data_IF_823697715481
#
_entry.id   IF_823697715481
#
_cell.length_a   1.000
_cell.length_b   1.000
_cell.length_c   1.000
_cell.angle_alpha   90.00
_cell.angle_beta   90.00
_cell.angle_gamma   90.00
#
_symmetry.space_group_name_H-M   'P 1'
#
loop_
_entity.id
_entity.type
_entity.pdbx_description
1 polymer ?
#
# COMPACT_ATOMS: atom_id res chain seq x y z
N UNK A 1 9.79 -0.10 6.88
CA UNK A 1 8.57 -1.04 7.16
C UNK A 1 8.06 -1.23 6.10
N UNK A 2 7.83 -2.55 5.40
CA UNK A 2 7.14 -2.95 3.93
C UNK A 2 6.12 -3.44 4.65
N UNK A 3 4.63 -3.40 4.08
CA UNK A 3 3.58 -3.67 4.34
C UNK A 3 2.89 -4.56 2.90
N UNK A 4 3.16 -5.84 3.44
CA UNK A 4 3.04 -7.27 2.61
C UNK A 4 1.32 -7.24 1.71
N UNK A 5 0.79 -8.07 2.95
CA UNK A 5 -0.46 -7.56 2.92
C UNK A 5 -1.32 -7.06 3.42
N UNK A 6 -2.15 -6.02 2.22
CA UNK A 6 -3.17 -4.71 2.88
C UNK A 6 -4.70 -5.60 2.32
N UNK A 7 -5.30 -6.01 2.62
CA UNK A 7 -6.43 -6.23 2.52
C UNK A 7 -7.84 -6.22 3.38
N UNK A 8 -9.00 -5.38 3.10
CA UNK A 8 -10.14 -5.02 4.06
C UNK A 8 -11.37 -6.30 3.20
N UNK A 9 -12.23 -6.46 3.50
CA UNK A 9 -13.10 -7.86 3.48
C UNK A 9 -14.16 -6.62 2.77
N UNK A 10 -14.80 -6.62 1.13
CA UNK A 10 -15.69 -5.45 0.57
C UNK A 10 -16.46 -5.50 1.69
N UNK A 11 -17.46 -5.72 2.67
CA UNK A 11 -18.27 -5.58 3.26
C UNK A 11 -18.12 -3.96 3.68
N UNK A 12 -16.23 -3.58 4.25
CA UNK A 12 -16.48 -2.70 4.60
C UNK A 12 -15.34 -1.35 4.09
N UNK A 13 -15.53 -1.78 2.81
CA UNK A 13 -15.12 -1.00 1.61
C UNK A 13 -15.94 0.85 1.78
N UNK A 14 -14.88 1.54 1.75
CA UNK A 14 -15.78 3.12 1.82
C UNK A 14 -16.06 3.13 3.31
N UNK A 15 -16.05 2.67 3.94
CA UNK A 15 -16.06 3.10 5.52
C UNK A 15 -14.82 3.26 6.16
N UNK A 16 -13.70 3.83 5.39
CA UNK A 16 -12.55 4.39 5.91
C UNK A 16 -11.50 3.75 6.45
N UNK A 17 -11.70 1.81 6.72
CA UNK A 17 -11.03 1.01 7.49
C UNK A 17 -9.66 1.14 7.23
N UNK A 18 -9.61 1.37 5.30
CA UNK A 18 -8.19 0.94 5.43
C UNK A 18 -6.74 2.50 5.64
N UNK A 19 -8.01 3.71 5.95
CA UNK A 19 -7.07 5.01 6.44
C UNK A 19 -6.22 4.16 7.88
N UNK A 20 -7.47 3.89 8.68
CA UNK A 20 -7.21 3.66 10.05
C UNK A 20 -5.99 2.29 9.54
N UNK A 21 -5.96 1.00 8.94
CA UNK A 21 -4.78 0.24 9.32
C UNK A 21 -3.79 1.07 8.91
N UNK A 22 -3.97 1.61 8.06
CA UNK A 22 -2.87 2.48 7.52
C UNK A 22 -1.95 3.75 8.75
N UNK A 23 -2.65 4.29 9.56
CA UNK A 23 -2.43 5.33 10.29
C UNK A 23 -2.06 3.81 11.63
N UNK A 24 -2.82 2.86 11.97
CA UNK A 24 -2.22 2.12 12.53
C UNK A 24 -0.39 1.65 12.29
N UNK A 25 -0.44 1.11 11.26
CA UNK A 25 0.70 0.57 10.65
C UNK A 25 2.03 2.25 10.76
N UNK A 26 1.33 3.33 10.35
CA UNK A 26 2.53 4.40 10.85
C UNK A 26 2.93 4.37 12.10
N UNK A 27 1.91 4.51 12.89
CA UNK A 27 2.08 4.55 14.34
C UNK A 27 3.21 3.15 14.90
N UNK A 28 2.99 2.53 14.58
CA UNK A 28 3.57 1.07 14.90
C UNK A 28 5.48 1.09 13.99
N UNK A 29 5.33 1.87 13.12
CA UNK A 29 6.48 2.37 12.68
C UNK A 29 7.16 3.46 13.01
N UNK A 30 6.61 4.24 13.87
CA UNK A 30 7.38 5.60 14.56
C UNK A 30 7.38 4.69 15.88
N UNK A 31 6.89 3.99 16.55
CA UNK A 31 7.33 3.18 17.96
C UNK A 31 9.04 2.82 17.35
N UNK A 32 8.81 2.21 16.18
CA UNK A 32 10.47 1.19 15.94
C UNK A 32 11.24 2.25 15.59
N UNK A 33 11.02 3.60 15.45
CA UNK A 33 11.89 4.31 15.11
C UNK A 33 12.24 4.21 13.69
N UNK A 34 10.94 3.54 12.63
CA UNK A 34 11.40 3.49 11.71
C UNK A 34 11.00 4.86 10.72
N UNK A 35 11.69 5.26 10.06
CA UNK A 35 11.21 6.44 9.22
C UNK A 35 10.56 6.16 7.58
N UNK A 36 10.59 5.00 7.48
CA UNK A 36 9.95 4.66 5.51
C UNK A 36 8.60 3.45 5.72
N UNK A 37 7.57 3.76 5.02
CA UNK A 37 6.98 2.93 4.81
C UNK A 37 7.02 2.50 3.54
N UNK A 38 6.64 1.11 2.96
CA UNK A 38 6.45 0.80 1.64
C UNK A 38 5.45 0.29 1.50
N UNK A 39 5.22 -0.17 0.16
CA UNK A 39 3.97 -1.12 -0.01
C UNK A 39 3.86 -1.47 -1.82
N UNK A 40 4.00 -2.39 -2.23
CA UNK A 40 3.76 -2.28 -3.91
C UNK A 40 2.23 -2.59 -3.87
N UNK A 41 1.12 -2.38 -5.01
CA UNK A 41 -0.09 -2.55 -5.79
C UNK A 41 -0.17 -2.82 -7.06
N UNK A 42 -0.88 -3.79 -7.67
CA UNK A 42 -0.93 -4.06 -8.69
C UNK A 42 -1.10 -2.92 -9.08
N UNK A 43 -1.40 -2.88 -10.50
CA UNK A 43 -1.56 -1.68 -11.44
C UNK A 43 -2.76 -1.10 -11.72
N UNK A 44 -3.50 -2.34 -11.35
CA UNK A 44 -4.81 -2.12 -11.89
C UNK A 44 -6.07 -2.38 -10.58
N UNK A 45 -5.45 -1.79 -9.71
CA UNK A 45 -5.73 -2.24 -8.41
C UNK A 45 -6.14 -0.13 -7.76
N UNK A 46 -7.14 0.35 -9.04
CA UNK A 46 -7.40 1.99 -8.68
C UNK A 46 -7.41 1.84 -7.50
N UNK A 47 -8.48 1.56 -6.63
CA UNK A 47 -8.98 1.58 -5.41
C UNK A 47 -7.69 1.80 -4.14
N UNK A 48 -7.03 0.68 -4.55
CA UNK A 48 -5.64 1.00 -3.15
C UNK A 48 -4.73 2.52 -3.69
N UNK A 49 -4.81 1.87 -4.97
CA UNK A 49 -3.50 3.36 -5.47
C UNK A 49 -4.29 4.82 -4.77
N UNK A 50 -5.16 4.85 -4.88
CA UNK A 50 -6.13 6.20 -4.78
C UNK A 50 -5.77 5.95 -2.92
N UNK A 51 -6.17 5.34 -2.10
CA UNK A 51 -6.68 5.04 -0.89
C UNK A 51 -4.57 5.40 -0.26
N UNK A 52 -3.30 5.05 -1.02
CA UNK A 52 -2.45 5.29 -0.80
C UNK A 52 -1.69 7.07 -0.88
N UNK A 53 -2.39 7.09 -2.20
CA UNK A 53 -1.78 8.26 -2.99
C UNK A 53 -2.64 9.84 -1.99
N UNK A 54 -3.72 9.27 -1.44
CA UNK A 54 -4.50 10.21 -0.43
C UNK A 54 -3.98 10.55 0.77
N UNK A 55 -3.12 9.27 1.02
CA UNK A 55 -2.65 8.97 2.43
C UNK A 55 -1.40 9.57 2.68
N UNK A 56 -0.48 10.01 1.65
CA UNK A 56 0.63 10.73 1.49
C UNK A 56 1.63 9.73 0.80
N UNK A 57 1.74 8.70 0.60
CA UNK A 57 2.54 7.65 -0.53
C UNK A 57 3.56 8.32 -1.66
N UNK A 58 4.18 8.54 -1.83
CA UNK A 58 4.49 8.79 -3.00
C UNK A 58 5.05 7.46 -3.99
N UNK A 59 4.81 7.83 -5.28
CA UNK A 59 5.15 6.37 -6.26
C UNK A 59 6.17 7.06 -6.72
N UNK A 60 7.42 5.38 -6.83
CA UNK A 60 8.63 5.40 -6.42
C UNK A 60 9.13 4.69 -8.53
N UNK A 61 8.06 3.43 -8.63
CA UNK A 61 8.61 3.14 -9.38
C UNK A 61 7.50 1.97 -10.03
N UNK A 62 7.68 1.37 -11.18
CA UNK A 62 6.82 0.15 -11.60
C UNK A 62 7.58 -0.98 -12.34
N UNK A 63 7.26 -1.93 -11.80
CA UNK A 63 8.72 -3.45 -11.45
C UNK A 63 7.47 -4.64 -11.95
N UNK A 64 8.18 -5.22 -12.96
CA UNK A 64 7.81 -6.94 -12.79
C UNK A 64 8.20 -7.67 -11.98
N UNK A 65 7.09 -8.70 -10.58
CA UNK A 65 7.37 -9.35 -10.12
C UNK A 65 7.25 -10.84 -10.09
N UNK A 66 7.30 -11.37 -11.55
CA UNK A 66 7.42 -12.26 -11.98
C UNK A 66 6.30 -13.30 -12.23
N UNK A 67 4.88 -12.51 -11.81
CA UNK A 67 3.56 -13.11 -11.77
C UNK A 67 2.89 -12.72 -12.89
N UNK A 68 3.21 -12.71 -14.18
CA UNK A 68 2.63 -12.18 -15.00
C UNK A 68 1.56 -13.44 -15.69
N UNK A 69 1.85 -15.23 -15.51
CA UNK A 69 1.01 -16.40 -15.55
C UNK A 69 0.23 -16.12 -14.84
N UNK A 70 -0.52 -15.16 -13.34
CA UNK A 70 -1.46 -15.40 -13.01
C UNK A 70 -1.60 -13.83 -13.26
N UNK A 71 -1.56 -13.21 -14.47
CA UNK A 71 -2.33 -11.74 -15.03
C UNK A 71 -1.96 -10.66 -14.18
N UNK A 72 -1.04 -10.95 -13.83
CA UNK A 72 -0.21 -9.99 -12.53
C UNK A 72 0.92 -9.43 -13.00
N UNK A 73 0.65 -8.54 -13.74
CA UNK A 73 2.33 -8.37 -14.78
C UNK A 73 3.30 -6.97 -13.85
N UNK A 74 2.50 -5.92 -13.90
CA UNK A 74 3.01 -4.56 -13.48
C UNK A 74 2.81 -4.54 -11.68
N UNK A 75 3.32 -4.14 -10.80
CA UNK A 75 3.14 -3.81 -10.17
C UNK A 75 3.80 -1.93 -9.59
N UNK A 76 3.05 -1.34 -8.82
CA UNK A 76 3.49 0.14 -8.76
C UNK A 76 4.27 -0.28 -7.23
N UNK A 77 5.26 0.78 -7.01
CA UNK A 77 6.09 0.84 -6.10
C UNK A 77 5.62 1.96 -5.14
N UNK A 78 5.35 1.88 -3.77
CA UNK A 78 5.28 3.76 -3.32
C UNK A 78 5.75 3.42 -1.89
N UNK A 79 6.24 4.75 -1.78
CA UNK A 79 6.82 4.90 -0.03
C UNK A 79 6.22 6.20 0.98
N UNK A 80 5.99 5.88 1.71
CA UNK A 80 6.02 7.13 2.44
C UNK A 80 6.72 7.35 3.97
N UNK A 81 7.44 8.49 3.61
CA UNK A 81 8.40 9.02 4.84
C UNK A 81 7.30 9.29 5.84
N UNK A 82 8.04 8.87 7.16
CA UNK A 82 7.02 9.19 8.74
C UNK A 82 7.83 10.23 9.39
#
# INVERSE_FOLDING_TARGET
MEIYTFAIHPDYWCQGVGKELLKFAEKQANKMNIKVLRLDVYEKNLPAIKLYEKFGFKYIDTVDLGLENYGLKWFRLYEKLL
#
